data_IF_356392284464
#
_entry.id   IF_356392284464
#
_cell.length_a   1.000
_cell.length_b   1.000
_cell.length_c   1.000
_cell.angle_alpha   90.00
_cell.angle_beta   90.00
_cell.angle_gamma   90.00
#
_symmetry.space_group_name_H-M   'P 1'
#
loop_
_entity.id
_entity.type
_entity.pdbx_description
1 polymer ?
#
# COMPACT_ATOMS: atom_id res chain seq x y z
N UNK A 1 -10.50 20.04 36.19
CA UNK A 1 -9.54 18.96 35.06
C UNK A 1 -9.76 17.50 34.78
N UNK A 2 -10.61 17.55 33.69
CA UNK A 2 -11.08 15.78 33.64
C UNK A 2 -10.08 15.58 33.13
N UNK A 3 -9.53 14.32 33.70
CA UNK A 3 -8.11 13.16 32.85
C UNK A 3 -9.02 12.90 31.65
N UNK A 4 -8.43 13.05 30.66
CA UNK A 4 -8.45 12.61 29.25
C UNK A 4 -8.37 11.15 29.10
N UNK A 5 -9.80 10.24 29.05
CA UNK A 5 -9.55 9.22 29.27
C UNK A 5 -8.98 8.45 27.94
N UNK A 6 -7.86 8.04 27.73
CA UNK A 6 -7.71 7.29 26.35
C UNK A 6 -8.21 6.21 25.85
N UNK A 7 -9.41 6.74 24.81
CA UNK A 7 -10.14 5.58 24.54
C UNK A 7 -9.36 4.98 23.72
N UNK A 8 -8.81 3.51 23.79
CA UNK A 8 -8.55 3.01 22.52
C UNK A 8 -9.24 3.18 21.17
N UNK A 9 -8.86 3.26 20.17
CA UNK A 9 -9.62 3.14 18.92
C UNK A 9 -10.38 1.84 18.78
N UNK A 10 -11.35 1.92 18.24
CA UNK A 10 -12.16 0.66 18.44
C UNK A 10 -11.12 -0.22 17.45
N UNK A 11 -11.36 -1.77 17.70
CA UNK A 11 -10.49 -2.84 17.05
C UNK A 11 -12.46 -3.20 15.77
N UNK A 12 -11.59 -3.21 14.30
CA UNK A 12 -12.45 -3.29 13.07
C UNK A 12 -11.95 -4.83 12.64
N UNK A 13 -12.43 -5.46 12.25
CA UNK A 13 -12.13 -6.72 11.26
C UNK A 13 -12.45 -6.81 9.62
N UNK A 14 -11.72 -7.15 8.86
CA UNK A 14 -11.80 -7.34 7.67
C UNK A 14 -13.28 -8.13 7.89
N UNK A 15 -14.26 -7.79 6.42
CA UNK A 15 -15.28 -8.81 5.94
C UNK A 15 -14.94 -9.97 5.38
N UNK A 16 -15.56 -10.93 5.81
CA UNK A 16 -15.20 -12.04 5.10
C UNK A 16 -15.31 -12.08 3.10
N UNK A 17 -14.07 -12.43 2.45
CA UNK A 17 -14.11 -12.19 1.19
C UNK A 17 -13.62 -10.58 1.00
N UNK A 18 -13.05 -9.68 1.86
CA UNK A 18 -12.48 -8.60 1.62
C UNK A 18 -10.98 -8.41 1.47
N UNK A 19 -10.27 -7.99 0.19
CA UNK A 19 -8.58 -8.02 0.06
C UNK A 19 -8.40 -7.01 1.29
N UNK A 20 -7.70 -7.35 1.81
CA UNK A 20 -6.81 -6.79 2.75
C UNK A 20 -5.22 -6.69 2.54
N UNK A 21 -4.61 -5.94 2.54
CA UNK A 21 -2.43 -5.40 2.81
C UNK A 21 -2.54 -6.00 4.77
N UNK A 22 -1.47 -6.96 5.07
CA UNK A 22 -1.11 -7.59 6.47
C UNK A 22 -0.09 -8.08 6.60
N UNK A 23 0.81 -7.80 7.60
CA UNK A 23 1.71 -8.23 8.41
C UNK A 23 2.07 -9.06 9.04
N UNK A 24 2.82 -9.93 10.00
CA UNK A 24 2.98 -10.79 11.09
C UNK A 24 1.89 -10.24 12.52
N UNK A 25 1.84 -9.19 12.03
CA UNK A 25 1.26 -8.20 13.21
C UNK A 25 -0.04 -7.58 13.25
N UNK A 26 -0.59 -7.56 11.73
CA UNK A 26 -2.08 -7.77 12.16
C UNK A 26 -2.46 -6.82 10.17
N UNK A 27 -3.15 -6.42 9.89
CA UNK A 27 -4.24 -5.59 8.70
C UNK A 27 -3.21 -4.35 8.98
N UNK A 28 -2.40 -4.03 7.93
CA UNK A 28 -1.74 -2.59 7.83
C UNK A 28 -2.87 -2.13 6.74
N UNK A 29 -3.71 -2.67 5.73
CA UNK A 29 -4.78 -1.71 4.97
C UNK A 29 -5.86 -2.52 4.37
N UNK A 30 -6.67 -1.42 4.31
CA UNK A 30 -8.17 -1.86 3.39
C UNK A 30 -8.64 -1.22 2.87
N UNK A 31 -9.90 -1.86 2.34
CA UNK A 31 -10.44 -1.33 1.38
C UNK A 31 -9.94 -0.92 -0.02
N UNK A 32 -8.75 -0.92 -0.61
CA UNK A 32 -8.14 -1.05 -1.75
C UNK A 32 -6.93 0.70 -1.26
N UNK A 33 -6.63 0.66 -0.24
CA UNK A 33 -5.70 1.45 -0.41
C UNK A 33 -6.39 2.95 0.85
N UNK A 34 -8.17 3.07 0.91
CA UNK A 34 -8.66 3.66 1.31
C UNK A 34 -8.88 3.59 3.06
N UNK A 35 -8.48 2.90 3.63
CA UNK A 35 -7.92 2.53 4.79
C UNK A 35 -6.71 1.91 5.28
N UNK A 36 -5.88 2.88 5.46
CA UNK A 36 -4.35 2.52 5.84
C UNK A 36 -3.81 2.76 7.29
N UNK A 37 -3.88 1.64 7.98
CA UNK A 37 -3.58 1.36 9.31
C UNK A 37 -2.31 2.60 9.63
N UNK A 38 -2.49 3.56 11.23
CA UNK A 38 -1.74 4.64 11.74
C UNK A 38 -0.27 3.89 11.84
N UNK A 39 -0.09 2.80 12.22
CA UNK A 39 1.04 2.26 12.18
C UNK A 39 2.22 2.20 11.03
N UNK A 40 1.21 1.83 9.94
CA UNK A 40 2.83 1.62 8.37
C UNK A 40 2.13 2.85 7.95
N UNK A 41 1.66 3.95 8.60
CA UNK A 41 1.54 5.44 7.41
C UNK A 41 3.05 6.05 7.20
N UNK A 42 3.50 6.65 6.59
CA UNK A 42 4.17 7.34 5.88
C UNK A 42 4.29 8.48 6.68
N UNK A 43 5.78 8.40 6.94
CA UNK A 43 5.69 9.38 7.71
C UNK A 43 7.14 10.37 7.19
N UNK A 44 7.18 11.69 7.78
CA UNK A 44 8.27 12.19 6.89
C UNK A 44 9.72 11.68 7.47
N UNK A 45 9.67 10.93 8.61
CA UNK A 45 11.26 10.46 8.97
C UNK A 45 10.98 9.14 8.34
N UNK A 46 10.55 8.34 7.79
CA UNK A 46 10.58 7.28 6.59
C UNK A 46 11.93 7.51 5.59
N UNK A 47 12.72 6.70 5.90
CA UNK A 47 14.03 6.30 4.93
C UNK A 47 13.39 5.06 4.21
N UNK A 48 12.72 4.30 4.11
CA UNK A 48 12.32 3.27 3.31
C UNK A 48 10.90 3.40 3.15
N UNK A 49 10.64 3.28 1.67
CA UNK A 49 9.07 3.14 1.02
C UNK A 49 8.44 2.05 0.22
N UNK A 50 7.19 1.51 0.49
CA UNK A 50 7.04 0.65 -0.33
C UNK A 50 5.64 1.54 -1.47
N UNK A 51 5.66 1.75 -2.22
CA UNK A 51 4.53 1.98 -3.02
C UNK A 51 4.21 0.70 -4.04
N UNK A 52 2.63 0.50 -3.84
CA UNK A 52 1.82 -0.39 -4.74
C UNK A 52 1.02 0.36 -5.64
N UNK A 53 0.91 0.19 -6.54
CA UNK A 53 0.23 -0.05 -7.73
C UNK A 53 -0.54 -0.70 -8.34
N UNK A 54 -2.65 -0.78 -8.57
CA UNK A 54 -2.71 -2.05 -8.62
C UNK A 54 -3.95 -1.04 -10.09
N UNK A 55 -4.00 -2.35 -10.77
CA UNK A 55 -5.29 -1.88 -11.46
C UNK A 55 -6.37 -2.77 -12.14
N UNK A 56 -7.99 -2.28 -11.72
CA UNK A 56 -8.73 -3.42 -12.56
C UNK A 56 -8.28 -4.14 -14.09
N UNK A 57 -9.37 -5.13 -13.80
CA UNK A 57 -8.71 -5.66 -15.48
C UNK A 57 -9.23 -5.10 -16.58
N UNK A 58 -10.01 -4.09 -16.41
CA UNK A 58 -10.24 -3.33 -17.78
C UNK A 58 -9.45 -2.07 -18.17
N UNK A 59 -8.29 -2.28 -16.84
CA UNK A 59 -7.32 -0.83 -17.35
C UNK A 59 -5.84 -1.63 -18.16
N UNK A 60 -5.69 -0.83 -19.25
CA UNK A 60 -4.39 -1.85 -19.99
C UNK A 60 -3.22 -1.64 -18.62
N UNK A 61 -2.73 -2.89 -18.94
CA UNK A 61 -1.31 -2.89 -18.28
C UNK A 61 -0.02 -1.84 -18.84
N UNK A 62 0.21 -1.48 -19.61
CA UNK A 62 0.41 -0.61 -20.21
C UNK A 62 0.42 0.85 -19.54
N UNK A 63 -0.88 1.45 -19.03
CA UNK A 63 -1.44 2.69 -18.65
C UNK A 63 -0.72 2.16 -16.97
N UNK A 64 -0.90 0.86 -16.06
CA UNK A 64 0.00 0.98 -15.23
C UNK A 64 1.14 1.30 -14.88
N UNK A 65 1.84 0.60 -16.16
CA UNK A 65 3.73 1.07 -15.95
C UNK A 65 3.93 1.88 -16.28
N UNK A 66 2.97 3.10 -17.07
CA UNK A 66 3.08 4.76 -17.15
C UNK A 66 2.81 5.49 -15.96
N UNK A 67 1.68 4.68 -14.84
CA UNK A 67 1.69 5.48 -14.08
C UNK A 67 3.01 5.37 -12.82
N UNK A 68 3.34 4.20 -13.01
CA UNK A 68 4.38 3.80 -12.16
C UNK A 68 6.33 4.43 -12.59
N UNK A 69 6.44 4.60 -14.04
CA UNK A 69 7.26 5.17 -14.11
C UNK A 69 6.94 6.80 -14.09
N UNK A 70 5.57 7.21 -13.94
CA UNK A 70 5.13 9.06 -13.68
C UNK A 70 5.60 8.95 -12.07
N UNK A 71 5.43 8.31 -11.36
CA UNK A 71 5.55 7.90 -9.59
C UNK A 71 7.32 8.21 -9.43
N UNK A 72 7.82 6.95 -10.16
CA UNK A 72 9.13 7.02 -9.82
C UNK A 72 10.03 8.42 -10.29
N UNK A 73 9.73 8.64 -11.54
CA UNK A 73 10.44 10.18 -12.03
C UNK A 73 9.80 11.07 -11.51
N UNK A 74 9.03 11.31 -10.52
CA UNK A 74 8.57 12.27 -9.70
C UNK A 74 9.50 12.30 -8.68
N UNK A 75 9.29 10.88 -7.95
CA UNK A 75 10.51 11.01 -6.55
C UNK A 75 11.72 11.09 -6.98
N UNK A 76 12.23 10.65 -8.20
CA UNK A 76 13.59 11.18 -8.64
C UNK A 76 13.96 12.86 -8.79
N UNK A 77 13.13 13.47 -9.16
CA UNK A 77 13.08 15.14 -9.14
C UNK A 77 13.03 15.41 -7.53
N UNK A 78 12.31 14.99 -6.43
CA UNK A 78 11.79 15.59 -5.15
C UNK A 78 13.24 15.17 -4.21
N UNK A 79 13.85 13.33 -4.56
CA UNK A 79 14.68 13.36 -3.90
C UNK A 79 16.17 12.91 -4.78
N UNK A 80 17.10 13.84 -5.19
CA UNK A 80 18.38 13.55 -5.80
C UNK A 80 19.07 12.27 -5.18
N UNK A 81 19.55 11.30 -5.84
CA UNK A 81 20.20 10.43 -5.08
C UNK A 81 19.57 9.29 -4.75
N UNK A 82 18.22 9.16 -4.59
CA UNK A 82 17.43 8.09 -4.29
C UNK A 82 17.64 6.37 -5.08
N UNK A 83 17.24 5.66 -4.41
CA UNK A 83 17.54 4.20 -5.20
C UNK A 83 16.36 3.71 -5.05
N UNK A 84 15.73 3.01 -5.88
CA UNK A 84 14.45 2.25 -6.42
C UNK A 84 14.62 1.11 -7.01
N UNK A 85 13.93 -0.06 -6.30
CA UNK A 85 13.53 -1.04 -7.47
C UNK A 85 11.89 -0.85 -8.08
N UNK A 86 11.46 -1.46 -9.07
CA UNK A 86 10.09 -1.91 -9.67
C UNK A 86 10.45 -3.38 -9.78
N UNK A 87 9.00 -3.63 -9.40
CA UNK A 87 8.49 -5.35 -9.77
C UNK A 87 6.96 -4.90 -10.06
N UNK A 88 6.83 -5.99 -11.37
CA UNK A 88 5.87 -6.68 -11.57
C UNK A 88 5.07 -7.82 -10.61
N UNK A 89 4.22 -8.05 -10.03
CA UNK A 89 3.43 -8.90 -9.23
C UNK A 89 2.42 -9.89 -10.51
N UNK A 90 2.37 -10.76 -10.90
CA UNK A 90 1.40 -11.59 -11.83
C UNK A 90 0.98 -12.44 -10.78
N UNK A 91 -0.51 -12.42 -11.15
CA UNK A 91 -0.82 -13.93 -10.52
C UNK A 91 -0.12 -15.29 -11.29
N UNK A 92 0.38 -16.22 -10.43
CA UNK A 92 0.88 -17.31 -11.31
C UNK A 92 -0.69 -18.21 -11.05
N UNK A 93 -1.28 -18.23 -11.98
CA UNK A 93 -2.11 -19.36 -12.09
C UNK A 93 -1.64 -20.78 -12.26
N UNK A 94 -1.20 -21.68 -10.66
CA UNK A 94 -1.21 -22.76 -10.85
C UNK A 94 -2.55 -23.09 -11.64
N UNK A 95 -2.47 -23.67 -13.11
CA UNK A 95 -3.25 -24.96 -13.58
C UNK A 95 -3.45 -26.16 -13.18
N UNK A 96 -3.95 -26.31 -11.81
CA UNK A 96 -4.18 -27.26 -10.78
C UNK A 96 -5.02 -28.22 -12.36
N UNK A 97 -4.65 -29.02 -13.26
CA UNK A 97 -5.15 -30.73 -13.67
C UNK A 97 -6.21 -31.38 -12.87
#
# INVERSE_FOLDING_TARGET
MIPSKRVRPPVEFPSQGEVIWCDDIGVTCRRWNWRQGIRTRLGVEAQQMWFILESLPQMPLETLHEAGKMLTDGLEKMMPGLWFEVALIEEQHQENH
#
